data_IF_495296511417
#
_entry.id   IF_495296511417
#
_cell.length_a   1.000
_cell.length_b   1.000
_cell.length_c   1.000
_cell.angle_alpha   90.00
_cell.angle_beta   90.00
_cell.angle_gamma   90.00
#
_symmetry.space_group_name_H-M   'P 1'
#
loop_
_entity.id
_entity.type
_entity.pdbx_description
1 polymer ?
#
# COMPACT_ATOMS: atom_id res chain seq x y z
N UNK A 1 3.10 -16.64 -0.23
CA UNK A 1 3.75 -16.03 -1.42
C UNK A 1 2.23 -16.26 -2.62
N UNK A 2 2.49 -14.90 -3.58
CA UNK A 2 1.36 -14.84 -4.42
C UNK A 2 1.20 -15.90 -5.27
N UNK A 3 0.06 -16.42 -5.61
CA UNK A 3 -0.09 -17.48 -6.36
C UNK A 3 -1.14 -17.46 -7.45
N UNK A 4 -1.17 -17.70 -8.55
CA UNK A 4 -2.37 -16.83 -9.45
C UNK A 4 -3.01 -18.16 -10.18
N UNK A 5 -4.00 -17.96 -10.66
CA UNK A 5 -4.62 -18.58 -11.96
C UNK A 5 -4.74 -17.73 -13.16
N UNK A 6 -4.44 -19.25 -14.23
CA UNK A 6 -4.26 -18.54 -15.63
C UNK A 6 -5.87 -18.31 -16.23
N UNK A 7 -7.29 -19.41 -15.37
CA UNK A 7 -8.32 -18.70 -15.95
C UNK A 7 -9.05 -17.54 -15.49
N UNK A 8 -9.26 -17.55 -13.96
CA UNK A 8 -9.93 -16.08 -13.08
C UNK A 8 -8.91 -15.37 -13.56
N UNK A 9 -7.92 -14.88 -13.74
CA UNK A 9 -6.78 -13.92 -13.97
C UNK A 9 -7.19 -13.32 -12.36
N UNK A 10 -7.18 -13.99 -11.13
CA UNK A 10 -7.20 -13.62 -9.66
C UNK A 10 -6.20 -14.04 -9.25
N UNK A 11 -5.38 -13.27 -8.21
CA UNK A 11 -3.80 -13.57 -7.28
C UNK A 11 -4.66 -13.99 -5.90
N UNK A 12 -3.69 -15.18 -5.36
CA UNK A 12 -4.05 -15.33 -4.19
C UNK A 12 -3.00 -15.52 -3.23
N UNK A 13 -3.60 -15.39 -1.92
CA UNK A 13 -2.58 -15.15 -0.88
C UNK A 13 -1.75 -16.20 -0.28
N UNK A 14 -2.03 -17.69 -0.87
CA UNK A 14 -1.96 -19.19 -0.43
C UNK A 14 -3.42 -20.30 -1.51
N UNK A 15 -2.65 -21.19 -1.06
CA UNK A 15 -4.02 -22.80 -1.49
C UNK A 15 -3.21 -23.45 -2.86
N UNK A 16 -3.10 -24.46 -3.11
CA UNK A 16 -2.92 -25.38 -3.69
C UNK A 16 -3.71 -25.28 -5.08
N UNK A 17 -5.09 -25.27 -5.42
CA UNK A 17 -6.57 -24.83 -5.82
C UNK A 17 -7.24 -23.84 -6.08
N UNK A 18 -7.28 -23.07 -7.44
CA UNK A 18 -8.51 -22.10 -7.26
C UNK A 18 -9.31 -22.24 -6.88
N UNK A 19 -10.25 -21.36 -5.77
CA UNK A 19 -11.69 -22.05 -5.53
C UNK A 19 -12.48 -21.00 -5.80
N UNK A 20 -12.24 -20.56 -7.25
CA UNK A 20 -13.52 -19.63 -8.47
C UNK A 20 -13.49 -20.57 -9.36
N UNK A 21 -12.66 -21.84 -9.93
CA UNK A 21 -12.76 -22.13 -10.59
C UNK A 21 -13.67 -23.86 -10.79
N UNK A 22 -14.03 -24.57 -11.35
CA UNK A 22 -14.53 -25.93 -11.54
C UNK A 22 -13.84 -26.45 -12.04
N UNK A 23 -12.84 -27.02 -11.12
CA UNK A 23 -11.91 -28.24 -11.21
C UNK A 23 -10.55 -27.84 -10.67
N UNK A 24 -10.28 -28.68 -10.37
CA UNK A 24 -8.69 -28.64 -9.65
C UNK A 24 -7.38 -27.94 -10.13
N UNK A 25 -7.53 -26.38 -10.52
CA UNK A 25 -6.71 -25.82 -10.91
C UNK A 25 -5.66 -25.48 -10.46
N UNK A 26 -4.86 -25.89 -10.66
CA UNK A 26 -3.30 -25.23 -9.74
C UNK A 26 -2.82 -23.79 -9.76
N UNK A 27 -2.30 -23.63 -8.63
CA UNK A 27 -2.40 -21.84 -8.76
C UNK A 27 -1.08 -22.05 -9.34
N UNK A 28 -0.24 -21.44 -10.01
CA UNK A 28 1.26 -21.33 -10.21
C UNK A 28 1.36 -20.09 -9.59
N UNK A 29 3.26 -20.37 -8.81
CA UNK A 29 3.66 -19.46 -8.08
C UNK A 29 4.28 -18.46 -8.61
N UNK A 30 4.19 -16.94 -8.20
CA UNK A 30 4.67 -15.88 -9.02
C UNK A 30 5.62 -15.77 -8.86
N UNK A 31 7.15 -16.45 -7.32
CA UNK A 31 7.73 -16.27 -7.29
C UNK A 31 8.96 -17.39 -8.26
N UNK A 32 8.55 -18.44 -8.78
CA UNK A 32 9.26 -19.22 -10.01
C UNK A 32 9.08 -17.88 -10.90
N UNK A 33 10.70 -18.32 -11.81
CA UNK A 33 11.39 -17.42 -12.76
C UNK A 33 9.94 -17.34 -14.10
N UNK A 34 10.07 -18.92 -14.70
CA UNK A 34 9.32 -19.30 -15.30
C UNK A 34 7.75 -19.16 -15.64
N UNK A 35 7.18 -18.18 -14.40
CA UNK A 35 6.05 -17.62 -14.19
C UNK A 35 5.85 -16.58 -14.63
N UNK A 36 6.86 -15.52 -14.60
CA UNK A 36 7.13 -14.60 -14.62
C UNK A 36 6.53 -13.99 -16.11
N UNK A 37 6.36 -14.54 -16.92
CA UNK A 37 5.99 -14.28 -18.65
C UNK A 37 4.38 -14.28 -18.63
N UNK A 38 3.80 -14.70 -17.34
CA UNK A 38 2.59 -14.02 -17.30
C UNK A 38 1.89 -12.74 -16.62
N UNK A 39 3.01 -12.41 -15.63
CA UNK A 39 2.81 -11.37 -14.61
C UNK A 39 2.43 -9.85 -15.50
N UNK A 40 2.87 -9.96 -16.94
CA UNK A 40 2.04 -8.86 -17.21
C UNK A 40 0.85 -8.59 -17.33
N UNK A 41 0.03 -9.57 -17.86
CA UNK A 41 -1.74 -9.91 -17.68
C UNK A 41 -2.11 -9.64 -16.64
N UNK A 42 -1.72 -10.61 -15.30
CA UNK A 42 -2.03 -10.52 -13.89
C UNK A 42 -1.62 -9.18 -13.37
N UNK A 43 -0.58 -8.37 -13.51
CA UNK A 43 -0.06 -6.97 -13.01
C UNK A 43 -1.78 -6.26 -12.60
N UNK A 44 -2.64 -6.23 -13.88
CA UNK A 44 -4.10 -5.65 -13.10
C UNK A 44 -4.54 -5.99 -11.69
N UNK A 45 -4.06 -7.48 -10.86
CA UNK A 45 -4.81 -7.71 -9.74
C UNK A 45 -3.43 -7.36 -8.96
N UNK A 46 -2.26 -7.85 -8.78
CA UNK A 46 -1.02 -7.96 -8.39
C UNK A 46 -0.62 -6.64 -7.88
N UNK A 47 -0.70 -5.68 -8.77
CA UNK A 47 -0.49 -4.28 -8.69
C UNK A 47 -1.24 -3.44 -7.38
N UNK A 48 -2.94 -3.55 -7.43
CA UNK A 48 -3.32 -3.17 -6.29
C UNK A 48 -2.85 -3.53 -5.23
N UNK A 49 -2.80 -4.93 -5.18
CA UNK A 49 -2.28 -5.68 -3.74
C UNK A 49 -0.56 -5.13 -3.34
N UNK A 50 -0.23 -5.19 -4.10
CA UNK A 50 1.42 -4.99 -3.20
C UNK A 50 1.12 -3.31 -3.16
N UNK A 51 1.14 -2.19 -3.86
CA UNK A 51 0.68 -0.70 -3.60
C UNK A 51 -0.68 -0.78 -2.50
N UNK A 52 -1.23 -1.22 -2.21
CA UNK A 52 -2.19 -1.46 -0.84
C UNK A 52 -1.34 -1.37 0.31
N UNK A 53 0.26 -2.50 0.00
CA UNK A 53 0.84 -3.18 1.35
C UNK A 53 1.36 -1.83 1.15
N UNK A 54 2.10 -1.38 0.86
CA UNK A 54 3.18 -0.35 0.09
C UNK A 54 2.52 0.76 1.05
N UNK A 55 1.68 1.42 0.72
CA UNK A 55 0.84 2.72 0.88
C UNK A 55 0.43 2.71 2.31
N UNK A 56 0.44 1.53 2.70
CA UNK A 56 -0.24 1.03 4.12
C UNK A 56 1.26 1.27 5.07
N UNK A 57 2.34 0.62 4.64
CA UNK A 57 3.60 1.04 5.72
C UNK A 57 4.66 2.56 5.21
N UNK A 58 4.02 3.28 4.12
CA UNK A 58 4.17 4.55 4.01
C UNK A 58 3.34 5.35 4.67
N UNK A 59 1.98 5.45 5.10
CA UNK A 59 1.26 6.26 6.14
C UNK A 59 1.89 6.11 7.67
N UNK A 60 2.60 4.44 7.78
CA UNK A 60 2.03 4.00 8.88
C UNK A 60 4.02 5.11 9.41
N UNK A 61 4.97 4.72 8.44
CA UNK A 61 6.08 5.68 8.73
C UNK A 61 6.09 7.12 8.91
N UNK A 62 5.21 7.42 8.59
CA UNK A 62 4.86 9.37 8.47
C UNK A 62 4.07 9.59 9.61
N UNK A 63 3.26 8.61 10.27
CA UNK A 63 2.79 8.99 11.52
C UNK A 63 4.04 8.51 12.24
N UNK A 64 4.67 7.55 12.60
CA UNK A 64 5.51 7.27 13.08
C UNK A 64 6.78 8.58 13.19
N UNK A 65 6.82 8.71 12.54
CA UNK A 65 7.98 9.75 12.48
C UNK A 65 7.56 11.75 12.55
N UNK A 66 6.38 11.85 12.36
CA UNK A 66 4.99 12.74 13.04
C UNK A 66 5.29 13.05 14.47
N UNK A 67 5.43 12.03 15.90
CA UNK A 67 5.47 11.83 16.75
C UNK A 67 6.96 12.78 17.47
N UNK A 68 8.16 12.28 17.07
CA UNK A 68 9.19 12.73 17.33
C UNK A 68 9.13 14.03 16.63
N UNK A 69 8.99 14.69 16.11
CA UNK A 69 8.92 15.77 15.51
C UNK A 69 7.94 16.83 16.01
N UNK A 70 7.12 16.79 16.41
CA UNK A 70 5.99 17.22 17.56
C UNK A 70 6.89 17.33 19.14
N UNK A 71 7.17 16.23 19.37
CA UNK A 71 7.84 16.19 20.73
C UNK A 71 8.77 17.15 20.08
N UNK A 72 10.11 16.86 19.27
CA UNK A 72 11.21 18.06 19.41
C UNK A 72 10.62 19.24 19.21
N UNK A 73 9.50 19.56 18.76
CA UNK A 73 9.02 21.39 18.56
C UNK A 73 8.40 21.52 19.93
N UNK A 74 7.68 20.59 20.92
CA UNK A 74 6.89 21.53 21.87
C UNK A 74 8.05 21.52 23.16
N UNK A 75 9.47 20.42 23.10
CA UNK A 75 10.45 20.24 24.25
C UNK A 75 10.93 21.97 23.93
N UNK A 76 11.82 21.88 22.85
CA UNK A 76 12.60 23.08 22.01
C UNK A 76 11.90 24.27 22.45
N UNK A 77 10.64 24.59 22.13
CA UNK A 77 9.75 25.41 22.65
C UNK A 77 9.65 25.90 24.01
N UNK A 78 9.10 24.83 24.93
CA UNK A 78 8.86 24.97 26.08
C UNK A 78 9.98 25.43 26.73
N UNK A 79 11.65 24.83 26.42
CA UNK A 79 12.83 25.55 27.00
C UNK A 79 13.04 27.28 26.82
N UNK A 80 12.41 27.27 25.68
CA UNK A 80 12.58 28.95 25.25
C UNK A 80 12.09 30.14 25.53
N UNK A 81 11.07 29.79 25.70
CA UNK A 81 9.62 30.78 25.93
C UNK A 81 8.69 30.49 26.93
N UNK A 82 9.53 29.91 27.75
CA UNK A 82 8.04 29.46 29.08
C UNK A 82 6.67 29.65 28.35
N UNK A 83 6.39 29.79 27.48
CA UNK A 83 4.61 29.22 26.95
C UNK A 83 3.95 28.41 26.61
N UNK A 84 4.17 27.37 27.44
CA UNK A 84 3.74 25.99 26.98
C UNK A 84 2.46 25.48 26.18
N UNK A 85 1.76 26.50 26.40
CA UNK A 85 0.51 26.65 25.95
C UNK A 85 0.48 26.82 24.12
N UNK A 86 1.28 27.72 23.76
CA UNK A 86 1.28 28.29 22.67
C UNK A 86 2.96 27.07 22.02
N UNK A 87 3.40 26.54 23.00
CA UNK A 87 4.59 25.45 21.51
C UNK A 87 3.56 23.88 22.21
N UNK A 88 2.52 23.55 22.92
CA UNK A 88 1.83 22.22 22.71
C UNK A 88 0.60 22.39 21.39
N UNK A 89 0.38 24.12 21.19
CA UNK A 89 -0.60 23.72 20.04
C UNK A 89 0.14 23.50 18.72
N UNK A 90 1.27 24.52 18.66
CA UNK A 90 2.53 24.30 17.30
C UNK A 90 2.64 23.10 17.19
N UNK A 91 3.00 22.23 18.53
CA UNK A 91 3.47 20.30 18.61
C UNK A 91 2.47 19.53 18.10
N UNK A 92 1.27 19.63 18.83
CA UNK A 92 0.16 18.94 17.82
C UNK A 92 -0.11 19.13 16.56
N UNK A 93 -0.61 20.89 16.05
CA UNK A 93 -0.70 21.32 14.51
C UNK A 93 0.28 20.77 13.45
N UNK A 94 1.59 20.48 14.30
CA UNK A 94 2.56 19.41 13.16
C UNK A 94 2.20 18.24 13.07
N UNK A 95 2.10 17.56 14.30
CA UNK A 95 1.89 16.18 14.76
C UNK A 95 0.68 15.98 13.27
N UNK A 96 -0.55 16.24 13.60
CA UNK A 96 -1.40 16.44 12.51
C UNK A 96 -1.23 16.89 10.99
N UNK A 97 -0.48 17.85 11.09
CA UNK A 97 -0.16 18.55 9.40
C UNK A 97 0.94 17.17 8.91
N UNK A 98 1.84 16.59 9.21
CA UNK A 98 2.77 15.35 9.09
C UNK A 98 1.85 14.40 8.69
N UNK A 99 0.88 13.73 9.58
CA UNK A 99 -0.01 12.62 9.47
C UNK A 99 -0.71 13.24 8.64
N UNK A 100 -1.70 14.41 7.94
CA UNK A 100 -2.44 14.66 7.08
C UNK A 100 -1.62 15.01 5.52
N UNK A 101 -0.29 15.18 5.33
CA UNK A 101 0.35 15.45 4.31
C UNK A 101 0.72 14.03 3.99
N UNK A 102 0.99 13.25 4.77
CA UNK A 102 1.44 11.82 4.34
C UNK A 102 0.67 10.58 4.24
N UNK A 103 -1.03 11.13 4.75
CA UNK A 103 -1.78 10.45 4.15
C UNK A 103 -2.15 10.49 2.32
N UNK A 104 -2.40 12.19 2.51
CA UNK A 104 -2.68 12.65 1.27
C UNK A 104 -1.85 12.55 0.37
N UNK A 105 -0.14 12.57 0.08
CA UNK A 105 0.67 12.01 -0.65
C UNK A 105 0.57 10.05 -0.89
N UNK A 106 0.39 9.54 0.01
CA UNK A 106 -0.03 8.05 -0.03
C UNK A 106 -1.25 8.06 -0.99
N UNK A 107 -1.83 8.65 -0.88
CA UNK A 107 -3.13 8.41 -1.31
C UNK A 107 -3.33 9.16 -3.04
N UNK A 108 -2.84 9.65 -3.25
CA UNK A 108 -2.45 10.40 -4.68
C UNK A 108 -1.62 9.26 -5.35
N UNK A 109 -0.31 9.16 -4.69
CA UNK A 109 0.38 8.06 -5.34
C UNK A 109 -0.29 6.66 -5.75
N UNK A 110 -0.85 6.32 -5.24
CA UNK A 110 -2.02 5.38 -4.99
C UNK A 110 -2.94 5.71 -6.34
N UNK A 111 -3.50 6.45 -6.35
CA UNK A 111 -4.70 6.84 -7.21
C UNK A 111 -3.63 7.03 -8.38
N UNK A 112 -2.39 7.16 -8.73
CA UNK A 112 -2.03 7.72 -10.26
C UNK A 112 -1.61 6.72 -10.35
N UNK A 113 -0.72 5.51 -9.71
CA UNK A 113 -0.21 4.33 -10.05
C UNK A 113 -1.77 3.46 -10.44
N UNK A 114 -2.72 3.66 -10.23
CA UNK A 114 -4.09 2.62 -10.35
C UNK A 114 -5.06 3.66 -11.76
N UNK A 115 -4.53 4.45 -12.14
CA UNK A 115 -5.13 5.10 -13.58
C UNK A 115 -5.24 4.02 -14.53
N UNK A 116 -3.71 3.24 -14.92
CA UNK A 116 -3.17 2.44 -16.04
C UNK A 116 -3.88 0.86 -15.77
N UNK A 117 -4.71 0.26 -14.79
CA UNK A 117 -5.49 -0.59 -14.36
C UNK A 117 -6.70 -0.35 -14.85
N UNK A 118 -6.45 -1.43 -16.28
CA UNK A 118 -7.58 -1.06 -16.76
C UNK A 118 -8.61 -2.81 -16.32
N UNK A 119 -10.02 -2.10 -16.29
CA UNK A 119 -10.69 -3.49 -15.57
C UNK A 119 -11.55 -4.41 -16.73
N UNK A 120 -11.25 -5.12 -17.37
CA UNK A 120 -11.22 -5.94 -18.54
C UNK A 120 -10.25 -7.07 -18.40
N UNK A 121 -10.98 -8.14 -17.35
CA UNK A 121 -10.54 -9.10 -17.33
C UNK A 121 -10.77 -9.88 -19.22
N UNK A 122 -9.82 -9.84 -19.84
CA UNK A 122 -10.34 -10.92 -21.20
C UNK A 122 -10.29 -12.30 -20.88
N UNK A 123 -11.11 -13.52 -20.59
CA UNK A 123 -10.75 -14.67 -20.67
C UNK A 123 -9.68 -15.00 -21.89
N UNK A 124 -8.38 -15.49 -21.27
CA UNK A 124 -7.96 -16.21 -22.36
C UNK A 124 -8.50 -18.10 -22.15
N UNK A 125 -9.52 -18.44 -23.39
CA UNK A 125 -9.63 -19.63 -23.35
C UNK A 125 -8.20 -20.16 -24.88
N UNK A 126 -7.39 -21.26 -23.85
CA UNK A 126 -6.77 -22.02 -25.03
C UNK A 126 -7.66 -22.73 -25.52
#
# INVERSE_FOLDING_TARGET
>A
MVKFCLQCKDAFWGGKFCPNCEGDIELLDAAVPENQKYLGELNIDVRPKYFARSSMLLTCFGFVMALPLGMFVFLRGASASGNVALWATLGISLVLGVAWLTWWGSAKVFSRKMKDVHTLKEPQLD
#
